data_IF_876196498741
#
_entry.id   IF_876196498741
#
_cell.length_a   1.000
_cell.length_b   1.000
_cell.length_c   1.000
_cell.angle_alpha   90.00
_cell.angle_beta   90.00
_cell.angle_gamma   90.00
#
_symmetry.space_group_name_H-M   'P 1'
#
loop_
_entity.id
_entity.type
_entity.pdbx_description
1 polymer ?
#
# COMPACT_ATOMS: atom_id res chain seq x y z
N UNK A 1 -12.75 -15.46 33.04
CA UNK A 1 -13.81 -16.06 32.52
C UNK A 1 -13.79 -16.01 31.00
N UNK A 2 -13.58 -17.29 30.54
CA UNK A 2 -14.15 -18.93 29.93
C UNK A 2 -14.97 -18.01 28.52
N UNK A 3 -14.70 -17.62 27.30
CA UNK A 3 -15.35 -19.24 26.52
C UNK A 3 -14.41 -19.23 25.46
N UNK A 4 -14.00 -20.20 25.21
CA UNK A 4 -13.31 -21.28 24.63
C UNK A 4 -13.83 -21.68 23.32
N UNK A 5 -12.33 -22.06 23.08
CA UNK A 5 -11.61 -22.54 21.58
C UNK A 5 -12.14 -24.23 21.30
N UNK A 6 -12.88 -24.05 20.14
CA UNK A 6 -13.40 -25.84 19.97
C UNK A 6 -13.84 -25.89 18.57
N UNK A 7 -12.89 -26.34 17.81
CA UNK A 7 -13.41 -27.37 16.72
C UNK A 7 -12.06 -27.86 16.16
N UNK A 8 -11.58 -28.81 17.32
CA UNK A 8 -11.82 -30.36 17.11
C UNK A 8 -11.25 -30.91 15.89
N UNK A 9 -9.90 -31.25 15.57
CA UNK A 9 -8.95 -32.02 15.30
C UNK A 9 -9.81 -33.83 16.16
N UNK A 10 -10.17 -34.63 15.22
CA UNK A 10 -10.10 -36.19 15.81
C UNK A 10 -10.52 -37.14 14.51
N UNK A 11 -9.39 -37.72 13.18
CA UNK A 11 -9.48 -38.64 13.55
C UNK A 11 -10.41 -39.84 12.46
N UNK A 12 -10.34 -40.72 12.01
CA UNK A 12 -9.59 -41.78 12.58
C UNK A 12 -9.52 -43.22 10.80
N UNK A 13 -8.49 -43.54 10.80
CA UNK A 13 -8.20 -44.99 10.28
C UNK A 13 -8.36 -45.09 8.71
N UNK A 14 -7.97 -46.15 8.07
CA UNK A 14 -7.05 -46.71 7.86
C UNK A 14 -6.69 -47.75 6.77
N UNK A 15 -5.92 -47.91 6.21
CA UNK A 15 -5.56 -49.31 5.23
C UNK A 15 -6.21 -50.12 3.90
N UNK A 16 -5.21 -50.94 3.26
CA UNK A 16 -5.19 -52.08 2.66
C UNK A 16 -5.13 -51.20 1.11
N UNK A 17 -4.05 -52.12 0.28
CA UNK A 17 -4.08 -52.25 -1.07
C UNK A 17 -4.16 -53.06 -1.92
N UNK A 18 -4.93 -53.38 -2.93
CA UNK A 18 -5.64 -54.88 -3.57
C UNK A 18 -5.44 -53.88 -5.09
N UNK A 19 -5.08 -54.96 -5.54
CA UNK A 19 -5.11 -54.67 -7.37
C UNK A 19 -6.57 -54.51 -8.33
N UNK A 20 -5.87 -54.00 -9.40
CA UNK A 20 -6.63 -53.33 -10.71
C UNK A 20 -7.67 -54.59 -11.08
N UNK A 21 -8.78 -54.31 -11.73
CA UNK A 21 -9.07 -53.59 -13.21
C UNK A 21 -9.71 -52.71 -13.36
N UNK A 22 -9.00 -52.13 -14.57
CA UNK A 22 -9.79 -50.79 -15.36
C UNK A 22 -11.39 -50.93 -15.39
N UNK A 23 -12.16 -50.45 -15.00
CA UNK A 23 -13.40 -49.58 -15.36
C UNK A 23 -12.80 -48.15 -15.58
N UNK A 24 -12.93 -47.54 -16.83
CA UNK A 24 -13.05 -46.39 -17.95
C UNK A 24 -14.00 -46.03 -17.31
N UNK A 25 -14.49 -45.17 -16.27
CA UNK A 25 -15.72 -44.53 -15.84
C UNK A 25 -14.59 -43.28 -16.09
N UNK A 26 -14.79 -42.69 -17.45
CA UNK A 26 -14.95 -41.31 -17.69
C UNK A 26 -15.41 -40.37 -16.70
N UNK A 27 -15.11 -40.09 -15.53
CA UNK A 27 -15.97 -39.21 -14.53
C UNK A 27 -15.26 -37.70 -15.59
N UNK A 28 -16.35 -37.06 -15.82
CA UNK A 28 -16.17 -35.95 -16.83
C UNK A 28 -15.53 -35.25 -15.68
N UNK A 29 -14.23 -34.37 -15.32
CA UNK A 29 -14.03 -33.77 -14.43
C UNK A 29 -14.30 -32.21 -15.23
N UNK A 30 -15.29 -31.70 -14.22
CA UNK A 30 -15.63 -30.38 -14.62
C UNK A 30 -14.75 -29.40 -15.02
N UNK A 31 -15.08 -29.21 -16.47
CA UNK A 31 -14.03 -28.48 -17.04
C UNK A 31 -14.14 -26.61 -16.05
N UNK A 32 -12.42 -26.32 -16.41
CA UNK A 32 -12.14 -25.51 -15.95
C UNK A 32 -13.04 -24.08 -15.99
N UNK A 33 -14.13 -23.42 -15.55
CA UNK A 33 -15.04 -22.50 -15.62
C UNK A 33 -14.43 -21.19 -16.26
N UNK A 34 -14.19 -20.91 -17.62
CA UNK A 34 -13.64 -19.54 -17.56
C UNK A 34 -13.73 -18.33 -17.42
N UNK A 35 -12.75 -17.81 -16.31
CA UNK A 35 -12.78 -17.01 -15.80
C UNK A 35 -12.90 -15.77 -16.80
N UNK A 36 -13.58 -14.62 -16.49
CA UNK A 36 -13.69 -13.57 -17.16
C UNK A 36 -12.02 -12.89 -17.52
N UNK A 37 -11.88 -12.05 -18.44
CA UNK A 37 -10.40 -12.00 -18.58
C UNK A 37 -10.62 -10.93 -17.24
N UNK A 38 -9.73 -10.35 -16.71
CA UNK A 38 -9.39 -9.28 -15.58
C UNK A 38 -9.14 -8.04 -16.55
N UNK A 39 -10.50 -7.58 -16.44
CA UNK A 39 -10.02 -5.80 -17.37
C UNK A 39 -9.00 -4.85 -16.92
N UNK A 40 -7.95 -4.76 -17.59
CA UNK A 40 -6.96 -4.43 -17.00
C UNK A 40 -7.63 -2.77 -16.37
N UNK A 41 -6.91 -2.62 -15.75
CA UNK A 41 -6.95 -0.92 -14.83
C UNK A 41 -6.70 0.11 -15.95
N UNK A 42 -7.45 1.09 -16.01
CA UNK A 42 -7.09 2.26 -17.11
C UNK A 42 -5.74 2.62 -17.08
N UNK A 43 -4.90 3.14 -17.88
CA UNK A 43 -3.90 3.75 -17.65
C UNK A 43 -3.90 5.31 -17.09
N UNK A 44 -2.68 5.37 -16.47
CA UNK A 44 -2.86 6.62 -15.47
C UNK A 44 -2.55 7.32 -16.79
N UNK A 45 -3.26 8.95 -16.71
CA UNK A 45 -2.77 10.07 -17.83
C UNK A 45 -1.46 10.83 -17.73
N UNK A 46 -1.23 11.66 -17.96
CA UNK A 46 0.37 11.92 -18.38
C UNK A 46 0.03 13.10 -17.30
N UNK A 47 -0.77 13.59 -16.27
CA UNK A 47 -0.62 14.48 -15.70
C UNK A 47 0.05 13.49 -13.57
N UNK A 48 -0.88 12.59 -13.90
CA UNK A 48 -1.08 11.42 -12.35
C UNK A 48 0.69 10.77 -12.69
N UNK A 49 1.34 10.79 -14.24
CA UNK A 49 2.75 10.33 -14.19
C UNK A 49 3.78 11.43 -13.58
N UNK A 50 3.66 12.59 -14.27
CA UNK A 50 4.12 13.77 -13.62
C UNK A 50 4.39 13.67 -11.82
N UNK A 51 2.86 13.56 -11.78
CA UNK A 51 3.11 13.77 -10.00
C UNK A 51 3.89 12.86 -9.65
N UNK A 52 3.83 11.63 -9.73
CA UNK A 52 4.31 10.16 -9.46
C UNK A 52 6.15 10.65 -9.42
N UNK A 53 6.40 10.92 -10.51
CA UNK A 53 7.90 12.04 -10.74
C UNK A 53 8.33 12.44 -9.78
N UNK A 54 7.22 13.37 -9.68
CA UNK A 54 7.74 14.59 -8.56
C UNK A 54 7.62 13.78 -7.35
N UNK A 55 7.02 13.46 -6.80
CA UNK A 55 6.51 12.83 -5.33
C UNK A 55 7.48 11.88 -5.35
N UNK A 56 8.01 11.09 -6.01
CA UNK A 56 9.46 9.97 -5.74
C UNK A 56 11.02 11.19 -6.03
N UNK A 57 10.45 12.15 -6.75
CA UNK A 57 12.14 13.13 -6.40
C UNK A 57 12.21 13.81 -5.17
N UNK A 58 10.80 13.87 -4.50
CA UNK A 58 10.44 14.85 -3.09
C UNK A 58 11.01 13.43 -1.97
N UNK A 59 10.03 12.40 -2.18
CA UNK A 59 10.77 11.60 -1.30
C UNK A 59 11.79 10.99 -1.20
N UNK A 60 12.41 11.04 -2.48
CA UNK A 60 14.28 10.76 -2.41
C UNK A 60 15.47 12.00 -1.76
N UNK A 61 14.90 13.39 -2.01
CA UNK A 61 15.07 14.13 -1.35
C UNK A 61 15.01 14.54 0.08
N UNK A 62 14.14 14.01 0.91
CA UNK A 62 13.70 13.76 2.13
C UNK A 62 14.65 12.27 2.46
N UNK A 63 14.51 11.76 1.88
CA UNK A 63 15.55 10.23 2.55
C UNK A 63 16.61 11.04 2.54
N UNK A 64 17.30 11.94 1.79
CA UNK A 64 18.91 12.35 1.52
C UNK A 64 19.14 13.32 2.30
N UNK A 65 17.97 14.31 3.17
CA UNK A 65 18.00 15.42 3.64
C UNK A 65 18.45 15.29 5.43
N UNK A 66 19.89 16.21 5.56
CA UNK A 66 19.79 16.01 7.60
C UNK A 66 18.62 16.71 8.18
N UNK A 67 17.95 17.59 6.95
CA UNK A 67 17.38 18.49 8.01
C UNK A 67 15.92 17.61 7.88
N UNK A 68 15.64 16.25 8.07
CA UNK A 68 14.64 15.59 7.51
C UNK A 68 14.73 14.56 9.26
N UNK A 69 13.68 14.70 9.93
CA UNK A 69 14.05 13.87 11.13
C UNK A 69 14.20 12.41 10.48
N UNK A 70 14.97 11.05 11.24
CA UNK A 70 14.54 10.04 11.38
C UNK A 70 13.08 9.46 11.66
N UNK A 71 12.04 9.80 12.25
CA UNK A 71 11.17 9.17 12.66
C UNK A 71 10.37 9.52 11.19
N UNK A 72 10.25 10.65 10.50
CA UNK A 72 9.79 10.85 9.10
C UNK A 72 10.10 10.22 8.20
N UNK A 73 11.50 10.02 8.23
CA UNK A 73 12.11 9.11 7.12
C UNK A 73 11.76 7.48 7.32
N UNK A 74 11.41 7.23 8.65
CA UNK A 74 11.36 6.07 8.37
C UNK A 74 9.79 5.61 8.08
N UNK A 75 9.19 6.56 8.66
CA UNK A 75 7.72 6.04 8.04
C UNK A 75 7.61 6.37 6.41
N UNK A 76 8.15 7.78 5.90
CA UNK A 76 8.34 7.79 4.70
C UNK A 76 8.97 6.23 3.75
N UNK A 77 9.93 5.71 4.44
CA UNK A 77 10.05 4.70 4.06
C UNK A 77 9.33 3.45 4.20
N UNK A 78 8.94 2.83 5.24
CA UNK A 78 7.65 2.03 5.50
C UNK A 78 6.51 1.91 4.29
N UNK A 79 6.28 3.36 4.15
CA UNK A 79 4.96 3.72 3.22
C UNK A 79 5.11 3.56 1.68
N UNK A 80 6.80 3.97 1.43
CA UNK A 80 7.08 3.58 -0.27
C UNK A 80 6.99 1.97 -0.10
N UNK A 81 7.50 0.74 1.06
CA UNK A 81 7.22 -0.41 0.68
C UNK A 81 6.39 -1.01 0.65
N UNK A 82 5.16 -0.57 1.67
CA UNK A 82 4.00 -0.57 1.47
C UNK A 82 2.89 -0.28 0.87
N UNK A 83 3.06 0.30 -0.07
CA UNK A 83 2.38 0.89 -0.93
C UNK A 83 2.84 1.28 -2.54
N UNK A 84 2.00 1.00 -3.44
CA UNK A 84 2.34 1.56 -5.13
C UNK A 84 2.48 3.24 -4.84
N UNK A 85 3.29 3.67 -5.55
CA UNK A 85 3.55 5.08 -6.09
C UNK A 85 2.74 5.56 -6.45
N UNK A 86 1.41 5.04 -7.18
CA UNK A 86 0.19 5.35 -7.77
C UNK A 86 -0.34 5.61 -6.26
N UNK A 87 -0.59 4.65 -5.52
CA UNK A 87 -1.67 4.97 -4.73
C UNK A 87 -1.21 6.00 -3.90
N UNK A 88 0.19 6.33 -3.94
CA UNK A 88 0.57 7.33 -2.36
C UNK A 88 0.13 8.83 -3.40
N UNK A 89 0.54 8.67 -5.18
CA UNK A 89 0.49 10.00 -5.73
C UNK A 89 -1.20 10.41 -6.05
N UNK A 90 -2.33 9.34 -5.62
CA UNK A 90 -3.85 9.34 -5.98
C UNK A 90 -3.84 9.94 -4.38
N UNK A 91 -3.20 9.57 -3.35
CA UNK A 91 -3.49 9.74 -1.81
C UNK A 91 -3.09 11.59 -2.01
N UNK A 92 -1.94 11.65 -2.45
CA UNK A 92 -1.84 12.73 -2.02
C UNK A 92 -2.50 13.88 -3.03
N UNK A 93 -2.84 13.67 -4.33
CA UNK A 93 -3.51 14.23 -4.86
C UNK A 93 -5.26 14.69 -4.55
N UNK A 94 -5.65 13.37 -4.08
CA UNK A 94 -6.83 13.71 -3.21
C UNK A 94 -6.63 14.57 -1.80
N UNK A 95 -5.84 14.48 -1.08
CA UNK A 95 -5.17 15.62 0.00
C UNK A 95 -5.12 17.16 -0.31
N UNK A 96 -4.73 17.63 -1.49
CA UNK A 96 -4.51 18.62 -2.41
C UNK A 96 -5.89 19.20 -2.69
N UNK A 97 -6.54 18.08 -3.20
CA UNK A 97 -7.77 18.73 -3.66
C UNK A 97 -8.98 18.97 -3.09
N UNK A 98 -8.64 18.48 -1.60
CA UNK A 98 -9.60 18.56 -0.36
C UNK A 98 -9.52 19.94 0.56
N UNK A 99 -8.14 20.64 -0.16
CA UNK A 99 -8.57 21.59 0.31
C UNK A 99 -6.73 22.52 -0.24
N UNK A 100 -7.55 23.51 -1.47
CA UNK A 100 -6.11 23.77 -2.44
C UNK A 100 -5.72 24.83 -1.96
N UNK A 101 -5.93 25.47 -1.22
CA UNK A 101 -5.50 26.74 -0.66
C UNK A 101 -4.63 26.65 0.32
N UNK A 102 -4.76 25.78 0.89
CA UNK A 102 -3.62 25.26 1.84
C UNK A 102 -2.57 24.77 1.29
N UNK A 103 -2.72 23.98 0.44
CA UNK A 103 -1.39 23.66 -0.58
C UNK A 103 -0.82 24.19 -1.56
N UNK A 104 0.18 24.82 -1.16
CA UNK A 104 1.00 25.04 -2.30
C UNK A 104 1.94 23.70 -2.89
N UNK A 105 1.57 23.39 -4.39
CA UNK A 105 2.84 22.66 -4.80
C UNK A 105 3.88 22.71 -5.14
N UNK A 106 4.28 23.84 -5.13
CA UNK A 106 5.74 24.77 -5.30
C UNK A 106 6.93 24.44 -4.10
N UNK A 107 5.94 24.55 -2.92
CA UNK A 107 6.25 24.24 -1.85
C UNK A 107 6.96 22.92 -1.58
N UNK A 108 8.08 22.50 -1.32
CA UNK A 108 8.43 21.16 -1.17
C UNK A 108 8.45 20.71 0.68
N UNK A 109 8.40 21.26 1.12
CA UNK A 109 7.90 21.83 2.82
C UNK A 109 6.59 21.04 3.19
N UNK A 110 5.87 21.93 2.58
CA UNK A 110 4.10 21.62 2.01
C UNK A 110 4.08 20.08 1.63
N UNK A 111 4.47 20.25 0.52
CA UNK A 111 4.39 18.89 -0.36
C UNK A 111 5.06 17.57 0.40
N UNK A 112 6.25 17.78 1.38
CA UNK A 112 6.49 16.78 1.98
C UNK A 112 5.85 16.73 3.33
N UNK A 113 5.27 17.10 4.12
CA UNK A 113 3.92 17.18 4.85
C UNK A 113 2.88 16.44 4.81
N UNK A 114 2.21 16.87 3.25
CA UNK A 114 1.35 16.05 2.65
C UNK A 114 2.09 14.44 2.44
N UNK A 115 2.67 14.47 2.29
CA UNK A 115 3.24 13.31 1.75
C UNK A 115 3.91 12.08 2.87
N UNK A 116 4.62 13.09 4.42
CA UNK A 116 4.02 12.39 5.42
C UNK A 116 2.93 11.63 5.76
N UNK A 117 1.85 13.16 6.34
CA UNK A 117 0.96 12.85 6.46
C UNK A 117 -0.32 11.63 5.82
N UNK A 118 -0.06 11.26 4.45
CA UNK A 118 -0.24 10.14 3.61
C UNK A 118 0.28 8.76 3.95
N UNK A 119 2.05 9.12 4.22
CA UNK A 119 1.91 8.16 4.65
C UNK A 119 1.73 8.04 6.43
N UNK A 120 0.82 8.58 7.09
CA UNK A 120 0.59 7.73 8.40
C UNK A 120 1.44 8.62 9.25
N UNK A 121 2.06 9.63 9.09
CA UNK A 121 2.93 10.45 9.97
C UNK A 121 2.16 11.42 11.18
N UNK A 122 1.93 10.93 12.12
CA UNK A 122 1.27 12.08 13.37
C UNK A 122 2.53 12.90 13.85
N UNK A 123 2.46 14.18 13.63
CA UNK A 123 3.56 14.48 14.44
C UNK A 123 3.39 15.16 16.00
N UNK A 124 3.57 14.30 17.31
CA UNK A 124 3.92 14.54 18.30
C UNK A 124 3.52 15.89 18.46
N UNK A 125 2.65 16.93 19.75
CA UNK A 125 2.26 18.23 19.72
C UNK A 125 4.13 18.76 20.49
N UNK A 126 4.87 18.17 20.56
CA UNK A 126 6.17 18.92 20.89
C UNK A 126 7.16 18.92 19.64
N UNK A 127 6.50 18.46 18.43
CA UNK A 127 6.84 18.23 17.14
C UNK A 127 6.27 19.21 16.08
N UNK A 128 5.52 19.30 16.43
CA UNK A 128 4.28 20.19 15.73
C UNK A 128 4.60 21.97 16.34
N UNK A 129 4.75 21.88 17.32
CA UNK A 129 5.47 23.94 17.96
C UNK A 129 7.32 23.81 16.90
N UNK A 130 7.81 22.82 16.21
CA UNK A 130 8.86 22.75 15.72
C UNK A 130 8.67 23.42 14.74
N UNK A 131 9.50 24.36 14.34
CA UNK A 131 9.16 25.61 13.36
C UNK A 131 9.32 25.15 11.99
N UNK A 132 8.06 25.56 11.02
CA UNK A 132 8.09 25.17 9.95
C UNK A 132 9.72 24.72 9.00
N UNK A 133 10.05 23.94 8.56
CA UNK A 133 11.19 23.82 7.35
C UNK A 133 11.44 24.72 7.23
N UNK A 134 12.07 25.73 7.57
CA UNK A 134 12.55 27.28 6.49
C UNK A 134 12.71 26.65 4.80
N UNK A 135 11.97 27.90 4.23
CA UNK A 135 12.51 27.35 2.67
C UNK A 135 13.88 27.94 2.34
N UNK A 136 15.09 27.79 1.85
CA UNK A 136 16.40 28.18 1.62
C UNK A 136 15.90 28.22 0.14
#
# INVERSE_FOLDING_TARGET
>A
MKQHFTKAFASILAVAAVGTPALALAQEAPAPADTPPAQAAPADDAETRQNAVRNMSLLMSALNSEQVEDGVKNVLMACIYSNSMRDITTAMDKAIAADPERFDRSDSGVMLGVMAGVCGYQPTADEADGAPAQPR
#
